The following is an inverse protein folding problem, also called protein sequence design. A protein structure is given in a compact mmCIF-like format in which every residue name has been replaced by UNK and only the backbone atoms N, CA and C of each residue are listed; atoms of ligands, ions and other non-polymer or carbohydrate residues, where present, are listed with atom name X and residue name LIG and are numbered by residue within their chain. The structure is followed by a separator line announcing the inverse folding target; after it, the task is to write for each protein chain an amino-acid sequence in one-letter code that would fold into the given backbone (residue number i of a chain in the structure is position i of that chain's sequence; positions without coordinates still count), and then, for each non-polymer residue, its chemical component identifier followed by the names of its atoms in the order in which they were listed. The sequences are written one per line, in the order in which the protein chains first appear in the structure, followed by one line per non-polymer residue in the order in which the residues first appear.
data_IF_646167076005
#
_entry.id   IF_646167076005
#
_cell.length_a   1.000
_cell.length_b   1.000
_cell.length_c   1.000
_cell.angle_alpha   90.00
_cell.angle_beta   90.00
_cell.angle_gamma   90.00
#
_symmetry.space_group_name_H-M   'P 1'
#
loop_
_entity.id
_entity.type
_entity.pdbx_description
1 polymer ?
#
# COMPACT_ATOMS: atom_id res chain seq x y z
N UNK A 1 -48.00 17.26 44.69
CA UNK A 1 -47.76 16.66 43.62
C UNK A 1 -47.77 17.68 42.05
N UNK A 2 -46.21 18.18 41.55
CA UNK A 2 -44.98 17.38 41.07
C UNK A 2 -45.34 17.57 39.72
N UNK A 3 -44.90 18.23 38.86
CA UNK A 3 -44.43 18.24 37.41
C UNK A 3 -44.04 19.47 36.76
N UNK A 4 -43.38 20.13 37.18
CA UNK A 4 -43.16 21.36 36.66
C UNK A 4 -41.51 21.98 37.16
N UNK A 5 -40.80 20.86 37.12
CA UNK A 5 -39.23 20.72 37.77
C UNK A 5 -37.92 19.85 36.85
N UNK A 6 -37.96 19.91 35.72
CA UNK A 6 -37.05 19.34 34.80
C UNK A 6 -37.09 20.00 33.38
N UNK A 7 -37.52 21.50 33.23
CA UNK A 7 -36.80 22.06 31.76
C UNK A 7 -36.19 22.99 31.93
N UNK A 8 -35.57 23.34 33.22
CA UNK A 8 -34.59 24.78 32.73
C UNK A 8 -33.42 24.55 34.03
N UNK A 9 -33.07 22.90 33.83
CA UNK A 9 -31.54 22.76 34.25
C UNK A 9 -30.54 22.56 33.12
N UNK A 10 -31.62 22.57 31.84
CA UNK A 10 -30.48 22.50 30.54
C UNK A 10 -29.43 23.94 30.01
N UNK A 11 -29.91 25.02 30.59
CA UNK A 11 -29.43 26.61 30.58
C UNK A 11 -28.50 26.78 31.20
N UNK A 12 -28.20 26.20 32.44
CA UNK A 12 -26.90 27.21 33.48
C UNK A 12 -25.70 25.85 34.74
N UNK A 13 -25.67 25.15 33.20
CA UNK A 13 -24.42 23.73 33.41
C UNK A 13 -23.14 24.53 32.03
N UNK A 14 -23.05 26.12 32.04
CA UNK A 14 -22.35 26.54 30.48
C UNK A 14 -21.12 27.01 31.29
N UNK A 15 -21.35 27.53 32.35
CA UNK A 15 -19.46 28.28 32.56
C UNK A 15 -18.57 27.91 33.83
N UNK A 16 -19.04 26.82 34.13
CA UNK A 16 -17.93 26.83 34.79
C UNK A 16 -17.13 24.97 35.35
N UNK A 17 -16.70 25.28 33.84
CA UNK A 17 -15.61 23.26 33.96
C UNK A 17 -14.31 23.66 33.40
N UNK A 18 -14.05 24.95 33.00
CA UNK A 18 -12.91 25.50 32.13
C UNK A 18 -11.77 25.46 33.02
N UNK A 19 -10.98 24.88 33.87
CA UNK A 19 -10.26 24.84 34.71
C UNK A 19 -8.99 23.61 35.45
N UNK A 20 -9.75 22.57 35.38
CA UNK A 20 -9.02 21.56 36.14
C UNK A 20 -9.00 20.34 34.87
N UNK A 21 -9.08 20.83 33.44
CA UNK A 21 -9.06 19.54 32.58
C UNK A 21 -8.02 19.20 31.75
N UNK A 22 -7.06 20.94 32.52
CA UNK A 22 -6.35 21.15 30.73
C UNK A 22 -4.92 20.30 31.50
N UNK A 23 -4.79 20.04 32.38
CA UNK A 23 -3.68 19.76 33.49
C UNK A 23 -3.25 17.89 32.63
N UNK A 24 -4.15 17.58 32.48
CA UNK A 24 -3.54 15.58 32.47
C UNK A 24 -4.09 15.34 30.80
N UNK A 25 -4.63 16.45 30.30
CA UNK A 25 -4.59 15.91 28.15
C UNK A 25 -3.26 16.28 28.22
N UNK A 26 -2.54 17.05 28.78
CA UNK A 26 -1.01 17.34 27.93
C UNK A 26 -0.03 16.29 28.19
N UNK A 27 0.36 15.47 28.93
CA UNK A 27 1.19 14.32 29.05
C UNK A 27 0.67 12.89 28.71
N UNK A 28 -0.71 12.34 28.45
CA UNK A 28 -1.47 11.38 27.75
C UNK A 28 -2.10 11.36 26.72
N UNK A 29 -2.63 13.14 26.42
CA UNK A 29 -3.64 12.87 25.38
C UNK A 29 -3.07 13.15 24.21
N UNK A 30 -1.91 13.33 23.97
CA UNK A 30 -1.27 13.74 22.64
C UNK A 30 -0.97 12.37 21.88
N UNK A 31 -0.37 11.51 22.80
CA UNK A 31 -0.60 9.78 22.09
C UNK A 31 -1.62 9.62 21.52
N UNK A 32 -2.97 9.48 22.10
CA UNK A 32 -4.01 9.00 21.15
C UNK A 32 -4.72 9.92 20.61
N UNK A 33 -4.77 11.01 20.31
CA UNK A 33 -5.45 11.97 19.39
C UNK A 33 -3.83 11.96 18.29
N UNK A 34 -3.29 11.68 18.39
CA UNK A 34 -1.86 11.52 17.58
C UNK A 34 -2.50 9.88 16.42
N UNK A 35 -2.88 8.68 17.57
CA UNK A 35 -3.05 7.81 17.33
C UNK A 35 -4.39 7.39 16.03
N UNK A 36 -5.32 8.74 16.36
CA UNK A 36 -6.57 8.76 16.01
C UNK A 36 -6.53 9.25 14.85
N UNK A 37 -5.78 10.35 14.68
CA UNK A 37 -5.29 11.44 13.51
C UNK A 37 -4.19 10.33 12.36
N UNK A 38 -3.54 9.70 12.66
CA UNK A 38 -2.96 8.50 12.07
C UNK A 38 -3.97 7.40 11.31
N UNK A 39 -4.45 6.86 12.23
CA UNK A 39 -5.51 6.05 11.54
C UNK A 39 -6.52 6.75 10.75
N UNK A 40 -6.32 7.91 10.59
CA UNK A 40 -7.82 8.62 9.55
C UNK A 40 -7.42 8.48 8.38
N UNK A 41 -7.44 7.29 7.47
CA UNK A 41 -6.53 7.09 6.40
C UNK A 41 -5.79 5.77 5.98
N UNK A 42 -6.19 4.82 7.47
CA UNK A 42 -5.37 3.51 7.46
C UNK A 42 -6.13 2.29 7.00
N UNK A 43 -6.10 1.57 6.59
CA UNK A 43 -6.76 0.26 5.96
C UNK A 43 -6.25 -0.86 6.49
N UNK A 44 -7.10 -1.83 7.12
CA UNK A 44 -6.41 -3.02 7.43
C UNK A 44 -6.64 -3.80 6.08
N UNK A 45 -5.65 -4.54 5.56
CA UNK A 45 -5.60 -5.15 4.45
C UNK A 45 -5.34 -6.42 5.07
N UNK A 46 -5.87 -7.70 4.31
CA UNK A 46 -5.71 -9.32 5.09
C UNK A 46 -3.96 -9.59 4.55
N UNK A 47 -3.28 -10.16 5.08
CA UNK A 47 -1.72 -10.31 4.85
C UNK A 47 -0.90 -9.28 5.66
N UNK A 48 -1.63 -8.78 6.55
CA UNK A 48 -0.72 -7.08 6.86
C UNK A 48 -0.05 -7.73 8.17
N UNK A 49 1.47 -7.18 8.39
CA UNK A 49 1.91 -7.56 9.63
C UNK A 49 1.39 -6.62 10.72
N UNK A 50 1.55 -6.65 11.90
CA UNK A 50 1.17 -6.15 13.41
C UNK A 50 1.68 -4.74 13.19
N UNK A 51 3.06 -4.07 12.82
CA UNK A 51 3.88 -3.08 12.73
C UNK A 51 3.35 -2.57 11.35
N UNK A 52 2.60 -2.85 10.42
CA UNK A 52 2.49 -1.93 8.63
C UNK A 52 1.22 -1.11 9.34
N UNK A 53 1.20 -0.06 8.46
CA UNK A 53 0.16 0.60 7.95
C UNK A 53 -0.17 1.04 7.06
N UNK A 54 -1.46 0.52 6.32
CA UNK A 54 -1.62 0.68 5.16
C UNK A 54 -2.56 1.56 4.75
N UNK A 55 -2.42 2.55 4.02
CA UNK A 55 -3.07 3.75 3.54
C UNK A 55 -3.59 3.61 1.63
N UNK A 56 -4.73 3.77 1.19
CA UNK A 56 -4.57 4.11 -0.35
C UNK A 56 -4.08 4.95 -1.14
N UNK A 57 -3.11 4.48 -2.29
CA UNK A 57 -1.70 5.07 -2.41
C UNK A 57 -2.83 6.17 -3.65
N UNK A 58 -1.85 7.56 -3.45
CA UNK A 58 -1.99 8.69 -4.57
C UNK A 58 -1.23 8.12 -5.80
N UNK A 59 -1.75 8.69 -6.82
CA UNK A 59 -1.67 8.74 -7.96
C UNK A 59 0.03 9.04 -8.49
N UNK A 60 0.58 10.06 -7.88
CA UNK A 60 1.99 10.50 -8.47
C UNK A 60 2.54 8.92 -7.00
N UNK A 61 2.47 8.37 -6.44
CA UNK A 61 3.30 7.10 -5.55
C UNK A 61 3.22 6.38 -6.62
N UNK A 62 2.43 5.94 -7.31
CA UNK A 62 2.75 4.58 -8.56
C UNK A 62 2.35 4.83 -9.81
N UNK A 63 1.99 6.05 -10.07
CA UNK A 63 2.04 6.19 -11.64
C UNK A 63 3.41 5.70 -12.47
N UNK A 64 4.50 6.01 -12.24
CA UNK A 64 5.45 5.73 -12.22
C UNK A 64 5.59 3.97 -12.74
N UNK A 65 5.19 3.18 -12.29
CA UNK A 65 4.26 1.92 -12.22
C UNK A 65 4.15 1.68 -14.15
N UNK A 66 3.10 2.10 -14.53
CA UNK A 66 2.69 2.37 -15.62
C UNK A 66 4.00 2.35 -16.82
N UNK A 67 4.34 1.08 -16.89
CA UNK A 67 5.49 0.76 -17.63
C UNK A 67 5.15 -0.84 -18.14
N UNK A 68 5.77 -1.47 -18.92
CA UNK A 68 6.49 -2.78 -19.54
C UNK A 68 7.43 -3.26 -18.46
N UNK A 69 7.38 -3.72 -17.73
CA UNK A 69 8.60 -4.80 -16.83
C UNK A 69 8.88 -6.14 -17.11
N UNK A 70 10.38 -5.90 -17.16
CA UNK A 70 11.25 -7.60 -17.78
C UNK A 70 11.94 -8.26 -16.18
N UNK A 71 12.03 -9.11 -16.28
CA UNK A 71 12.73 -10.22 -14.73
C UNK A 71 13.48 -10.78 -15.49
N UNK A 72 14.94 -10.42 -15.29
CA UNK A 72 16.55 -11.17 -15.52
C UNK A 72 15.77 -12.55 -15.40
N UNK A 73 15.31 -12.87 -14.20
CA UNK A 73 15.15 -14.26 -13.64
C UNK A 73 14.16 -15.14 -14.33
N UNK A 74 13.12 -14.23 -14.93
CA UNK A 74 11.95 -15.16 -15.61
C UNK A 74 12.18 -14.55 -17.01
N UNK A 75 12.86 -15.90 -17.68
CA UNK A 75 12.78 -15.18 -19.17
C UNK A 75 12.07 -15.67 -19.87
N UNK A 76 11.39 -14.63 -21.01
CA UNK A 76 10.00 -14.17 -21.63
C UNK A 76 8.75 -13.78 -20.74
N UNK A 77 8.52 -13.26 -19.51
CA UNK A 77 7.80 -13.09 -18.29
C UNK A 77 8.20 -11.53 -18.30
N UNK A 78 6.96 -11.20 -18.29
CA UNK A 78 6.69 -9.43 -18.68
C UNK A 78 5.24 -9.33 -17.70
N UNK A 79 4.92 -8.28 -17.13
CA UNK A 79 4.24 -7.61 -16.37
C UNK A 79 4.11 -6.21 -16.86
N UNK A 80 2.84 -6.09 -17.44
CA UNK A 80 2.04 -4.56 -18.11
C UNK A 80 1.42 -4.09 -16.73
N UNK A 81 1.76 -2.82 -16.68
CA UNK A 81 0.94 -1.67 -15.43
C UNK A 81 0.77 -0.88 -16.50
N UNK A 82 -1.02 -0.23 -16.74
CA UNK A 82 -1.29 1.18 -17.40
C UNK A 82 -2.16 1.75 -16.29
N UNK A 83 -2.45 3.03 -16.88
CA UNK A 83 -3.51 3.67 -16.18
C UNK A 83 -4.73 3.81 -16.89
N UNK A 84 -5.63 3.56 -16.59
CA UNK A 84 -7.12 3.43 -16.98
C UNK A 84 -8.28 4.66 -16.58
N UNK A 85 -7.38 5.47 -16.61
CA UNK A 85 -8.26 6.68 -15.57
C UNK A 85 -6.61 7.44 -14.58
N UNK A 86 -7.49 7.18 -13.68
CA UNK A 86 -7.19 6.65 -12.05
C UNK A 86 -7.18 5.29 -11.55
N UNK A 87 -7.58 4.19 -12.54
CA UNK A 87 -7.03 2.86 -11.59
C UNK A 87 -5.94 2.27 -12.42
N UNK A 88 -4.99 1.71 -12.02
CA UNK A 88 -3.98 0.77 -11.66
C UNK A 88 -4.31 -0.10 -12.48
N UNK A 89 -4.30 -0.46 -14.12
CA UNK A 89 -5.09 -2.14 -14.23
C UNK A 89 -3.34 -2.63 -14.60
N UNK A 90 -3.19 -3.87 -14.16
CA UNK A 90 -2.28 -4.96 -14.41
C UNK A 90 -2.34 -5.91 -15.69
N UNK A 91 -1.26 -6.50 -15.77
CA UNK A 91 -1.46 -7.78 -17.86
C UNK A 91 -0.36 -8.58 -16.96
N UNK A 92 0.13 -10.16 -16.77
CA UNK A 92 0.76 -10.44 -17.16
C UNK A 92 0.81 -11.18 -18.20
N UNK A 93 2.11 -11.10 -18.92
CA UNK A 93 2.36 -11.98 -20.40
C UNK A 93 3.21 -12.83 -20.48
N UNK A 94 3.49 -13.78 -21.05
CA UNK A 94 4.56 -14.82 -20.94
C UNK A 94 4.39 -15.76 -22.25
N UNK A 95 5.71 -16.31 -22.70
CA UNK A 95 5.68 -17.33 -24.03
C UNK A 95 5.92 -18.62 -23.44
N UNK A 96 6.02 -19.25 -22.56
CA UNK A 96 5.87 -21.24 -22.38
C UNK A 96 5.34 -21.05 -20.93
N UNK A 97 4.29 -21.42 -20.05
CA UNK A 97 3.04 -21.74 -21.53
C UNK A 97 3.02 -19.98 -21.78
N UNK A 98 2.34 -19.87 -22.93
CA UNK A 98 1.25 -18.82 -23.18
C UNK A 98 0.61 -18.02 -22.28
N UNK A 99 0.77 -17.35 -21.23
CA UNK A 99 -0.18 -16.49 -20.27
C UNK A 99 -0.14 -14.98 -20.67
N UNK A 100 -1.21 -14.98 -20.78
CA UNK A 100 -2.23 -13.50 -20.69
C UNK A 100 -3.01 -13.12 -20.10
N UNK A 101 -3.19 -12.68 -19.00
CA UNK A 101 -3.83 -12.63 -17.91
C UNK A 101 -5.38 -11.62 -18.14
N UNK A 102 -5.13 -11.00 -19.26
CA UNK A 102 -5.85 -9.75 -20.08
C UNK A 102 -5.97 -8.61 -18.51
N UNK A 103 -6.53 -7.47 -19.33
CA UNK A 103 -6.06 -6.33 -18.25
C UNK A 103 -6.83 -6.45 -16.90
N UNK A 104 -6.13 -6.27 -15.87
CA UNK A 104 -7.29 -6.38 -14.42
C UNK A 104 -6.93 -5.04 -13.46
N UNK A 105 -8.28 -4.67 -13.23
CA UNK A 105 -7.88 -3.60 -12.19
C UNK A 105 -7.45 -3.68 -10.65
N UNK A 106 -6.66 -3.04 -10.71
CA UNK A 106 -6.11 -3.29 -9.10
C UNK A 106 -6.50 -2.14 -7.75
N UNK A 107 -6.21 -2.33 -7.00
CA UNK A 107 -6.40 -1.27 -5.67
C UNK A 107 -4.49 -1.14 -4.64
N UNK A 108 -4.60 0.36 -5.32
CA UNK A 108 -2.97 0.71 -4.97
C UNK A 108 -2.96 1.24 -3.58
N UNK A 109 -2.23 0.36 -2.32
CA UNK A 109 -1.51 0.58 -1.03
C UNK A 109 -0.35 1.20 -0.70
N UNK A 110 0.05 1.89 0.34
CA UNK A 110 0.85 2.13 0.38
C UNK A 110 1.71 2.27 2.35
N UNK A 111 2.30 1.78 2.57
CA UNK A 111 2.58 1.67 3.83
C UNK A 111 3.49 3.24 4.63
N UNK A 112 4.37 3.05 5.50
CA UNK A 112 4.54 4.21 6.05
C UNK A 112 6.65 3.66 6.15
N UNK A 113 6.52 3.21 5.17
CA UNK A 113 8.16 2.59 4.72
C UNK A 113 7.84 2.69 2.88
N UNK A 114 7.34 3.50 2.52
CA UNK A 114 7.00 3.51 0.98
C UNK A 114 6.68 2.27 -0.10
N UNK A 115 6.73 0.81 0.87
CA UNK A 115 6.20 -0.25 0.00
C UNK A 115 5.13 0.03 -0.43
N UNK A 116 5.05 -0.21 -1.52
CA UNK A 116 3.67 -0.20 -2.71
C UNK A 116 2.82 -1.66 -2.66
N UNK A 117 1.73 -1.61 -2.39
CA UNK A 117 0.96 -3.20 -2.74
C UNK A 117 0.18 -2.65 -3.41
N UNK A 118 -0.50 -4.15 -4.17
CA UNK A 118 -1.16 -3.88 -5.65
C UNK A 118 -2.09 -5.06 -4.96
N UNK A 119 -3.20 -5.34 -5.18
CA UNK A 119 -4.11 -5.60 -4.55
C UNK A 119 -5.30 -5.56 -5.23
N UNK A 120 -5.90 -7.11 -5.39
CA UNK A 120 -6.93 -7.86 -6.46
C UNK A 120 -7.71 -8.02 -5.80
N UNK A 121 -9.22 -7.59 -6.09
CA UNK A 121 -10.26 -7.29 -5.32
C UNK A 121 -10.86 -9.10 -5.28
N UNK A 122 -10.48 -9.77 -6.93
CA UNK A 122 -10.25 -11.56 -6.45
C UNK A 122 -9.60 -12.17 -5.63
N UNK A 123 -10.01 -12.50 -4.59
CA UNK A 123 -8.95 -13.22 -3.74
C UNK A 123 -8.70 -14.39 -4.54
N UNK A 124 -8.51 -15.24 -5.57
CA UNK A 124 -7.36 -15.76 -6.15
C UNK A 124 -6.00 -15.45 -6.27
N UNK A 125 -5.83 -14.34 -6.37
CA UNK A 125 -4.65 -13.77 -7.40
C UNK A 125 -3.77 -12.80 -6.14
N UNK A 126 -2.80 -13.51 -5.49
CA UNK A 126 -1.58 -13.07 -4.72
C UNK A 126 -1.48 -11.33 -4.61
N UNK A 127 -1.33 -10.70 -3.93
CA UNK A 127 -0.84 -9.38 -3.80
C UNK A 127 0.39 -9.07 -4.42
N UNK A 128 0.97 -8.32 -5.07
CA UNK A 128 2.32 -7.51 -4.95
C UNK A 128 2.91 -6.85 -4.26
N UNK A 129 4.07 -6.56 -3.75
CA UNK A 129 4.57 -6.06 -2.87
C UNK A 129 5.93 -5.03 -3.82
N UNK A 130 5.59 -3.82 -4.13
CA UNK A 130 6.49 -3.57 -4.70
C UNK A 130 7.51 -2.09 -3.95
N UNK A 131 8.80 -2.02 -3.95
CA UNK A 131 9.59 -1.01 -3.81
C UNK A 131 10.83 -0.54 -4.98
N UNK A 132 10.69 0.71 -5.10
CA UNK A 132 11.91 1.36 -6.47
C UNK A 132 12.97 0.59 -5.78
N UNK A 133 13.80 0.11 -6.86
CA UNK A 133 15.13 -0.65 -6.95
C UNK A 133 16.51 0.81 -6.64
N UNK A 134 15.96 2.01 -7.28
CA UNK A 134 16.67 3.23 -7.42
C UNK A 134 15.79 4.65 -7.52
N UNK A 135 16.20 5.49 -7.15
CA UNK A 135 15.18 6.80 -7.39
C UNK A 135 14.79 7.18 -8.36
N UNK A 136 15.68 6.29 -9.46
CA UNK A 136 14.99 7.36 -11.40
C UNK A 136 13.57 6.07 -11.50
N UNK A 137 13.12 5.19 -10.96
CA UNK A 137 11.81 4.36 -11.02
C UNK A 137 11.74 3.48 -12.07
N UNK A 138 13.24 3.83 -12.59
CA UNK A 138 13.05 2.84 -13.73
C UNK A 138 13.11 0.82 -13.72
N UNK A 139 13.36 0.69 -12.61
CA UNK A 139 13.83 -0.88 -11.89
C UNK A 139 12.92 -0.83 -10.46
N UNK A 140 12.42 -1.89 -9.89
CA UNK A 140 11.62 -2.44 -8.89
C UNK A 140 12.29 -3.79 -7.97
N UNK A 141 11.97 -3.66 -6.88
CA UNK A 141 11.91 -5.16 -6.14
C UNK A 141 10.85 -5.69 -6.21
N UNK A 142 10.12 -6.66 -6.35
CA UNK A 142 8.93 -7.72 -6.12
C UNK A 142 9.12 -7.94 -5.42
N UNK A 143 8.83 -8.23 -3.95
CA UNK A 143 8.72 -9.21 -2.59
C UNK A 143 7.86 -9.65 -2.40
N UNK A 144 8.17 -11.46 -2.67
CA UNK A 144 7.43 -12.16 -2.50
C UNK A 144 6.63 -11.84 -0.32
N UNK A 145 5.73 -12.38 -0.45
CA UNK A 145 5.36 -12.47 1.10
C UNK A 145 4.05 -13.58 1.13
N UNK A 146 5.09 -14.53 0.96
CA UNK A 146 4.10 -16.21 1.49
C UNK A 146 3.99 -15.68 2.71
N UNK A 147 2.37 -16.09 2.90
CA UNK A 147 1.33 -16.18 4.37
C UNK A 147 1.37 -17.99 4.47
N UNK A 148 2.29 -18.71 5.69
CA UNK A 148 2.24 -19.41 6.38
C UNK A 148 0.59 -20.51 6.93
N UNK A 149 0.21 -21.63 6.63
CA UNK A 149 -1.35 -22.20 6.91
C UNK A 149 -1.64 -21.76 8.43
N UNK A 150 -0.75 -21.23 9.10
CA UNK A 150 -0.85 -19.84 10.73
C UNK A 150 -1.12 -18.56 10.76
N UNK A 151 -1.36 -18.51 9.22
CA UNK A 151 -1.46 -17.23 8.71
C UNK A 151 -0.45 -15.85 9.13
N UNK A 152 0.58 -16.32 9.66
CA UNK A 152 1.76 -16.06 9.85
C UNK A 152 2.75 -15.89 8.46
N UNK A 153 3.00 -14.11 8.14
CA UNK A 153 3.59 -13.77 6.86
C UNK A 153 5.18 -13.81 6.71
N UNK A 154 5.77 -14.07 5.92
CA UNK A 154 7.22 -13.58 6.89
C UNK A 154 7.99 -13.10 5.12
N UNK A 155 9.00 -12.68 5.25
CA UNK A 155 9.64 -11.95 3.80
C UNK A 155 10.32 -13.34 2.69
N UNK A 156 9.72 -13.50 1.77
CA UNK A 156 9.85 -14.23 0.77
C UNK A 156 11.03 -13.76 -0.14
N UNK A 157 11.38 -14.48 -1.92
CA UNK A 157 11.84 -14.04 -2.46
C UNK A 157 11.68 -12.88 -3.21
N UNK A 158 13.04 -11.98 -3.47
CA UNK A 158 12.83 -10.91 -4.05
C UNK A 158 13.02 -10.66 -5.28
N UNK A 159 12.10 -10.75 -6.41
CA UNK A 159 11.98 -10.81 -7.74
C UNK A 159 12.73 -8.90 -8.79
N UNK A 160 13.79 -8.87 -9.40
CA UNK A 160 14.14 -7.31 -10.11
C UNK A 160 13.06 -7.32 -11.06
N UNK A 161 12.52 -6.60 -11.06
CA UNK A 161 11.73 -6.30 -12.63
C UNK A 161 12.65 -4.81 -13.29
N UNK A 162 13.20 -4.59 -14.27
CA UNK A 162 13.48 -3.83 -15.01
C UNK A 162 12.78 -3.21 -15.98
N UNK A 163 12.50 -1.87 -16.49
CA UNK A 163 11.60 -1.25 -17.56
C UNK A 163 12.14 -1.69 -19.24
N UNK A 164 11.45 -2.94 -19.21
CA UNK A 164 11.52 -3.34 -21.22
C UNK A 164 12.66 -2.60 -21.65
N UNK A 165 12.30 -1.38 -22.02
CA UNK A 165 12.89 -0.07 -22.95
C UNK A 165 13.54 0.74 -22.21
N UNK A 166 13.71 0.55 -21.15
CA UNK A 166 14.30 1.93 -20.52
C UNK A 166 15.81 0.91 -20.30
N UNK A 167 15.60 -0.15 -20.04
CA UNK A 167 16.76 -0.89 -18.94
C UNK A 167 17.49 -2.13 -20.14
N UNK A 168 18.37 -2.28 -20.09
CA UNK A 168 19.72 -3.11 -20.74
C UNK A 168 20.23 -3.96 -20.26
N UNK A 169 20.10 -5.22 -19.73
CA UNK A 169 21.27 -6.46 -19.26
C UNK A 169 22.26 -6.50 -20.02
N UNK A 170 23.29 -6.58 -19.40
CA UNK A 170 24.36 -6.99 -19.95
C UNK A 170 24.60 -8.38 -20.19
N UNK A 171 25.44 -8.75 -21.42
CA UNK A 171 25.75 -9.67 -21.48
C UNK A 171 26.14 -10.78 -20.89
N UNK A 172 26.75 -10.59 -19.56
CA UNK A 172 26.66 -11.61 -18.54
C UNK A 172 25.55 -11.79 -17.38
N UNK A 173 24.33 -11.79 -18.14
CA UNK A 173 23.04 -11.33 -17.25
C UNK A 173 23.17 -11.17 -15.95
N UNK A 174 24.27 -10.29 -15.50
CA UNK A 174 24.55 -10.21 -13.96
C UNK A 174 24.35 -8.81 -13.32
N UNK A 175 24.85 -7.61 -14.72
CA UNK A 175 24.46 -6.53 -14.52
C UNK A 175 23.78 -5.68 -15.29
N UNK A 176 22.67 -4.58 -15.20
CA UNK A 176 21.88 -3.96 -15.87
C UNK A 176 22.31 -1.95 -15.70
N UNK A 177 21.99 -1.42 -17.03
CA UNK A 177 21.96 0.02 -17.26
C UNK A 177 20.49 0.39 -17.59
N UNK A 178 20.15 1.30 -16.81
CA UNK A 178 18.60 2.21 -17.50
C UNK A 178 18.76 3.34 -17.10
N UNK A 179 18.15 4.38 -18.62
CA UNK A 179 18.23 5.48 -19.14
C UNK A 179 16.73 5.79 -19.90
#
# INVERSE_FOLDING_TARGET
MSYKKVENLAAKLGVYGGAVSFLVLVFGGGAFVVQKIRSAGEVSLPATYASESWRPAKWDQYAWLAHRWCYPTLPNFQTEYRLAGRTLQHRNVGASPDVDTGWIDTKVYVNQNDLIRIWHDDGALPGAYIRPAADDKLSFYENDRSTADSGQIFDGDRFLALSCTRCRISSDGLTYSCK
#
